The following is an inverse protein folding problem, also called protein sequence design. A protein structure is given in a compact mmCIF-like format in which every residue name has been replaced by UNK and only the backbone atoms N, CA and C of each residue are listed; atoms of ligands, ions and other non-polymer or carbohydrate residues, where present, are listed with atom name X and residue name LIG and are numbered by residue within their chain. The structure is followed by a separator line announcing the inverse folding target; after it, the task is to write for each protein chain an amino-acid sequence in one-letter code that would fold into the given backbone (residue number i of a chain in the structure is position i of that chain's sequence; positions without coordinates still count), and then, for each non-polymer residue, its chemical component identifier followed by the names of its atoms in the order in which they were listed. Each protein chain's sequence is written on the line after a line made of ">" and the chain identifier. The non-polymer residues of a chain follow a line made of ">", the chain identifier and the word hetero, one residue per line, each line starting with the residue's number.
data_IF_197873942119
#
_entry.id   IF_197873942119
#
_cell.length_a   1.000
_cell.length_b   1.000
_cell.length_c   1.000
_cell.angle_alpha   90.00
_cell.angle_beta   90.00
_cell.angle_gamma   90.00
#
_symmetry.space_group_name_H-M   'P 1'
#
loop_
_entity.id
_entity.type
_entity.pdbx_description
1 polymer ?
#
# COMPACT_ATOMS: atom_id res chain seq x y z
N UNK A 1 21.64 -12.73 5.31
CA UNK A 1 20.08 -11.50 4.74
C UNK A 1 19.72 -12.33 3.43
N UNK A 2 18.99 -12.39 2.80
CA UNK A 2 18.48 -13.07 1.83
C UNK A 2 17.51 -11.96 0.93
N UNK A 3 17.56 -10.71 1.44
CA UNK A 3 17.18 -9.42 0.90
C UNK A 3 17.31 -9.54 -0.39
N UNK A 4 16.80 -8.96 -1.62
CA UNK A 4 16.90 -8.80 -2.94
C UNK A 4 16.64 -7.42 -2.76
N UNK A 5 16.66 -6.74 -4.35
CA UNK A 5 15.39 -5.79 -4.91
C UNK A 5 15.14 -6.79 -6.00
N UNK A 6 14.15 -6.66 -6.89
CA UNK A 6 13.50 -7.11 -7.91
C UNK A 6 13.14 -6.29 -8.84
N UNK A 7 13.73 -6.62 -10.16
CA UNK A 7 12.81 -5.68 -11.14
C UNK A 7 12.42 -6.20 -12.57
N UNK A 8 12.58 -7.86 -12.26
CA UNK A 8 11.55 -8.27 -13.26
C UNK A 8 10.55 -9.57 -12.32
N UNK A 9 9.19 -9.04 -12.88
CA UNK A 9 7.81 -9.87 -12.42
C UNK A 9 7.45 -10.41 -13.13
N UNK A 10 6.73 -11.60 -12.87
CA UNK A 10 5.98 -12.64 -13.65
C UNK A 10 4.86 -11.73 -13.41
N UNK A 11 4.03 -12.19 -15.13
CA UNK A 11 2.66 -11.46 -15.62
C UNK A 11 1.55 -12.04 -15.11
N UNK A 12 1.85 -13.18 -13.29
CA UNK A 12 0.89 -13.69 -12.97
C UNK A 12 0.06 -12.64 -11.82
N UNK A 13 -1.30 -13.00 -11.87
CA UNK A 13 -2.27 -12.17 -10.74
C UNK A 13 -1.63 -12.06 -8.94
N UNK A 14 -1.57 -11.33 -8.38
CA UNK A 14 -1.01 -11.37 -7.11
C UNK A 14 -2.69 -11.79 -6.29
N UNK A 15 -2.70 -12.68 -5.66
CA UNK A 15 -3.94 -13.26 -4.61
C UNK A 15 -4.15 -11.36 -3.45
N UNK A 16 -5.33 -11.12 -3.74
CA UNK A 16 -5.82 -10.34 -2.98
C UNK A 16 -5.06 -10.37 -1.41
N UNK A 17 -5.26 -11.42 -0.80
CA UNK A 17 -5.07 -12.04 0.75
C UNK A 17 -3.62 -11.40 0.66
N UNK A 18 -2.95 -11.94 -0.31
CA UNK A 18 -1.27 -11.35 -0.18
C UNK A 18 -1.12 -9.74 -0.08
N UNK A 19 -1.48 -9.50 -1.20
CA UNK A 19 -2.09 -7.73 -0.86
C UNK A 19 -2.57 -7.43 0.54
N UNK A 20 -3.17 -7.99 1.33
CA UNK A 20 -3.88 -7.44 2.28
C UNK A 20 -3.13 -7.77 3.45
N UNK A 21 -1.99 -8.92 3.51
CA UNK A 21 -1.26 -8.83 4.30
C UNK A 21 -0.27 -8.11 4.56
N UNK A 22 0.58 -7.71 3.18
CA UNK A 22 1.62 -6.97 2.81
C UNK A 22 0.72 -5.49 3.54
N UNK A 23 -0.28 -5.18 3.43
CA UNK A 23 -0.74 -3.63 3.95
C UNK A 23 -0.93 -3.56 5.49
N UNK A 24 -1.29 -5.03 6.03
CA UNK A 24 -1.10 -4.78 7.33
C UNK A 24 0.13 -4.84 8.20
N UNK A 25 0.99 -5.97 7.41
CA UNK A 25 2.41 -5.79 7.92
C UNK A 25 3.29 -4.36 7.67
N UNK A 26 2.94 -4.36 6.57
CA UNK A 26 3.86 -2.63 6.13
C UNK A 26 3.14 -1.33 7.11
N UNK A 27 2.03 -1.36 6.56
CA UNK A 27 1.17 -0.04 7.56
C UNK A 27 0.10 -0.59 8.20
N UNK A 28 -0.35 -1.76 9.02
CA UNK A 28 -1.26 -1.77 10.24
C UNK A 28 -1.34 -0.72 11.22
N UNK A 29 -2.58 -0.70 11.50
CA UNK A 29 -2.71 -0.70 13.15
C UNK A 29 -2.40 -1.77 14.12
N UNK A 30 -1.59 -1.74 15.03
CA UNK A 30 -1.26 -2.64 15.73
C UNK A 30 -2.28 -2.53 17.15
N UNK A 31 -2.60 -0.80 17.37
CA UNK A 31 -3.06 -0.78 18.68
C UNK A 31 -3.52 1.13 18.58
N UNK A 32 -3.57 1.64 19.68
CA UNK A 32 -3.97 2.71 19.64
C UNK A 32 -2.76 3.30 21.29
N UNK A 33 -2.42 4.55 21.38
CA UNK A 33 -1.37 5.50 21.84
C UNK A 33 -2.76 6.80 22.85
N UNK A 34 -2.53 6.82 24.32
CA UNK A 34 -2.72 7.27 24.26
C UNK A 34 -2.63 8.35 25.76
N UNK A 35 -2.39 9.59 24.52
CA UNK A 35 -1.56 11.18 25.52
C UNK A 35 -2.31 11.67 26.10
N UNK A 36 -1.84 12.99 27.28
CA UNK A 36 -2.69 13.95 27.71
C UNK A 36 -2.62 14.95 26.75
N UNK A 37 -1.99 15.23 25.76
CA UNK A 37 -1.56 16.48 24.85
C UNK A 37 -2.58 15.99 23.66
N UNK A 38 -2.28 14.59 22.85
CA UNK A 38 -2.56 14.26 21.87
C UNK A 38 -4.12 13.57 21.53
N UNK A 39 -4.18 13.10 22.96
CA UNK A 39 -5.12 12.15 22.90
C UNK A 39 -4.98 10.99 22.44
N UNK A 40 -5.95 10.21 21.73
CA UNK A 40 -6.09 8.52 20.92
C UNK A 40 -5.29 8.72 19.79
N UNK A 41 -3.85 8.43 19.79
CA UNK A 41 -2.93 8.55 18.87
C UNK A 41 -3.11 6.76 18.26
N UNK A 42 -2.74 6.64 16.67
CA UNK A 42 -2.28 5.02 15.78
C UNK A 42 -1.09 4.77 16.59
N UNK A 43 -1.06 3.39 17.22
CA UNK A 43 -0.06 2.63 17.05
C UNK A 43 0.16 1.72 15.57
N UNK A 44 1.16 2.09 14.91
CA UNK A 44 1.39 0.95 13.68
C UNK A 44 2.62 -0.01 13.85
N UNK A 45 2.58 -0.39 12.89
CA UNK A 45 3.82 -1.16 12.44
C UNK A 45 5.10 -0.76 12.32
N UNK A 46 4.97 0.47 11.47
CA UNK A 46 6.07 1.24 11.26
C UNK A 46 6.05 2.26 12.12
N UNK A 47 7.38 2.63 12.71
CA UNK A 47 7.73 3.93 13.55
C UNK A 47 7.25 5.56 12.79
N UNK A 48 6.77 6.40 13.62
CA UNK A 48 6.73 7.17 13.04
C UNK A 48 7.45 8.51 14.50
N UNK A 49 7.56 9.53 14.15
CA UNK A 49 8.32 10.54 15.32
C UNK A 49 7.11 11.19 16.16
N UNK A 50 6.66 11.15 17.05
CA UNK A 50 5.56 11.23 17.97
C UNK A 50 4.11 10.58 17.47
N UNK A 51 4.38 9.17 17.08
CA UNK A 51 3.22 8.56 16.87
C UNK A 51 2.11 9.20 15.68
N UNK A 52 2.23 10.40 14.72
CA UNK A 52 2.08 11.38 14.11
C UNK A 52 1.90 10.69 12.44
N UNK A 53 2.48 10.04 12.11
CA UNK A 53 1.74 9.10 11.05
C UNK A 53 1.38 10.35 9.96
N UNK A 54 2.25 11.33 9.20
CA UNK A 54 1.73 11.86 8.49
C UNK A 54 1.58 11.50 6.65
N UNK A 55 2.34 10.36 6.97
CA UNK A 55 2.12 9.45 5.66
C UNK A 55 1.15 8.69 5.26
N UNK A 56 1.08 8.78 3.92
CA UNK A 56 -0.70 7.85 3.31
C UNK A 56 -0.25 6.57 2.37
N UNK A 57 -0.93 5.92 2.67
CA UNK A 57 -0.61 4.88 1.73
C UNK A 57 -1.40 4.50 0.85
N UNK A 58 -1.13 4.61 -0.68
CA UNK A 58 -1.96 4.34 -1.95
C UNK A 58 -1.51 2.84 -3.04
N UNK A 59 -2.83 2.24 -3.09
CA UNK A 59 -2.05 0.88 -3.83
C UNK A 59 -2.73 1.27 -5.10
N UNK A 60 -1.65 1.30 -6.12
CA UNK A 60 -2.25 1.58 -7.56
C UNK A 60 -2.34 -0.33 -8.07
N UNK A 61 -3.42 -0.78 -8.14
CA UNK A 61 -3.95 -2.41 -8.22
C UNK A 61 -4.08 -2.60 -9.96
N UNK A 62 -2.73 -3.01 -10.56
CA UNK A 62 -3.06 -3.24 -11.92
C UNK A 62 -3.18 -5.09 -12.15
N UNK A 63 -2.80 -5.59 -11.81
CA UNK A 63 -2.94 -7.61 -11.76
C UNK A 63 -3.23 -8.38 -10.43
N UNK A 64 -4.20 -7.63 -9.38
CA UNK A 64 -4.52 -8.69 -8.75
C UNK A 64 -5.71 -9.16 -8.54
N UNK A 65 -5.78 -10.20 -8.29
CA UNK A 65 -7.29 -11.57 -8.37
C UNK A 65 -8.38 -11.06 -7.16
N UNK A 66 -9.18 -10.57 -8.08
CA UNK A 66 -10.44 -10.22 -6.95
C UNK A 66 -10.56 -9.08 -6.77
N UNK A 67 -9.94 -8.44 -7.25
CA UNK A 67 -9.72 -6.24 -6.76
C UNK A 67 -9.85 -6.03 -8.59
N UNK A 68 -10.69 -5.05 -8.42
CA UNK A 68 -10.61 -4.11 -9.77
C UNK A 68 -9.14 -3.58 -9.97
N UNK A 69 -8.91 -3.13 -11.59
CA UNK A 69 -7.56 -2.36 -11.82
C UNK A 69 -8.53 -0.96 -11.32
N UNK A 70 -7.26 -0.22 -10.70
CA UNK A 70 -7.43 0.84 -9.92
C UNK A 70 -6.36 1.40 -8.68
N UNK A 71 -6.71 3.01 -8.92
CA UNK A 71 -6.16 3.51 -7.54
C UNK A 71 -6.50 3.63 -6.59
N UNK A 72 -5.96 3.34 -5.07
CA UNK A 72 -7.03 3.02 -3.64
C UNK A 72 -5.97 3.43 -2.70
N UNK A 73 -6.48 4.32 -2.14
CA UNK A 73 -6.04 4.52 -0.92
C UNK A 73 -6.72 3.39 0.44
N UNK A 74 -5.43 3.31 1.14
CA UNK A 74 -5.47 2.48 2.52
C UNK A 74 -6.03 2.66 3.98
N UNK A 75 -7.10 2.85 4.12
CA UNK A 75 -7.98 3.25 4.96
C UNK A 75 -7.04 2.01 6.46
N UNK A 76 -5.88 2.41 7.39
CA UNK A 76 -5.32 1.21 7.92
C UNK A 76 -5.97 1.40 9.74
N UNK A 77 -6.98 2.34 10.11
CA UNK A 77 -7.51 1.78 11.17
C UNK A 77 -9.12 0.78 10.96
N UNK A 78 -9.38 0.67 9.44
CA UNK A 78 -10.96 -0.44 9.24
C UNK A 78 -10.01 -1.60 8.44
N UNK A 79 -8.69 -1.56 7.84
CA UNK A 79 -8.06 -2.50 7.05
C UNK A 79 -8.80 -2.71 5.86
N UNK A 80 -9.12 -1.47 5.14
CA UNK A 80 -9.86 -1.39 3.47
C UNK A 80 -9.46 -0.29 2.93
N UNK A 81 -9.45 -1.10 1.69
CA UNK A 81 -9.53 -0.37 0.53
C UNK A 81 -10.44 1.07 -0.30
N UNK A 82 -10.42 1.83 0.05
CA UNK A 82 -11.39 3.06 -0.66
C UNK A 82 -11.20 3.28 -1.83
N UNK A 83 -11.34 3.23 -2.78
CA UNK A 83 -11.82 3.43 -4.34
C UNK A 83 -11.53 5.07 -4.53
N UNK A 84 -10.26 5.39 -5.08
CA UNK A 84 -10.37 7.02 -5.69
C UNK A 84 -10.73 6.91 -7.08
N UNK A 85 -10.27 5.79 -8.10
CA UNK A 85 -9.77 5.99 -9.68
C UNK A 85 -9.95 4.48 -10.00
N UNK A 86 -10.81 4.44 -10.45
CA UNK A 86 -10.94 2.71 -11.96
C UNK A 86 -10.03 3.44 -12.59
N UNK A 87 -9.85 4.69 -13.52
CA UNK A 87 -8.74 4.91 -14.69
C UNK A 87 -7.58 4.93 -14.14
N UNK A 88 -6.44 3.22 -14.24
CA UNK A 88 -5.49 3.02 -13.70
C UNK A 88 -4.84 2.32 -15.68
N UNK A 89 -3.71 1.89 -15.53
CA UNK A 89 -3.18 1.20 -16.76
C UNK A 89 -1.81 1.06 -16.38
N UNK A 90 -1.17 0.23 -16.91
CA UNK A 90 0.43 0.02 -17.22
C UNK A 90 1.66 1.02 -17.50
N UNK A 91 0.62 1.68 -18.00
CA UNK A 91 1.43 3.54 -18.67
C UNK A 91 1.07 4.27 -17.83
N UNK A 92 -0.07 4.57 -17.21
CA UNK A 92 0.50 5.27 -15.85
C UNK A 92 1.25 5.06 -14.97
N UNK A 93 0.90 3.58 -14.14
CA UNK A 93 1.93 3.36 -13.42
C UNK A 93 3.74 3.64 -13.64
N UNK A 94 3.91 3.60 -15.03
CA UNK A 94 5.02 4.11 -15.77
C UNK A 94 5.53 5.10 -15.68
N UNK A 95 4.92 6.25 -16.17
CA UNK A 95 4.64 7.18 -16.23
C UNK A 95 4.59 8.13 -14.69
N UNK A 96 4.14 7.79 -13.52
CA UNK A 96 4.16 7.97 -11.90
C UNK A 96 5.61 7.46 -11.76
N UNK A 97 5.99 6.39 -12.29
CA UNK A 97 7.32 6.05 -11.21
C UNK A 97 8.64 6.19 -12.63
N UNK A 98 8.82 7.70 -13.15
CA UNK A 98 9.37 8.27 -13.49
C UNK A 98 9.99 7.35 -15.28
N UNK A 99 9.09 7.08 -16.04
CA UNK A 99 9.61 6.03 -16.70
C UNK A 99 10.41 4.86 -17.02
N UNK A 100 10.45 4.23 -14.96
CA UNK A 100 11.18 3.08 -15.62
C UNK A 100 10.53 2.03 -15.43
N UNK A 101 10.94 0.93 -16.72
CA UNK A 101 10.88 -0.27 -17.67
C UNK A 101 10.56 -1.08 -16.77
N UNK A 102 10.46 -1.03 -15.94
CA UNK A 102 10.21 -2.80 -15.01
C UNK A 102 8.62 -2.84 -14.42
N UNK A 103 8.39 -1.41 -14.16
CA UNK A 103 6.86 -1.29 -13.66
C UNK A 103 5.95 -1.50 -14.57
N UNK A 104 6.49 -1.69 -16.33
CA UNK A 104 5.20 -2.10 -16.95
C UNK A 104 4.60 -3.10 -16.69
N UNK A 105 5.32 -4.05 -15.87
CA UNK A 105 5.51 -5.54 -15.92
C UNK A 105 5.05 -5.58 -14.56
N UNK A 106 5.02 -5.02 -13.31
CA UNK A 106 4.66 -5.06 -12.27
C UNK A 106 3.44 -5.20 -11.38
#
# INVERSE_FOLDING_TARGET
>A
MSRKTHRQFSKQQLPLETVSQLLSLVWGVNGYLYTRRFGRLLHKTSPSGGARHPGEVYLMALRVKGLKAGLYHYQPATHQLETISTNTSPNKAWLYCARQHFVKNA
#
